data_IF_821562880528
#
_entry.id   IF_821562880528
#
_cell.length_a   1.000
_cell.length_b   1.000
_cell.length_c   1.000
_cell.angle_alpha   90.00
_cell.angle_beta   90.00
_cell.angle_gamma   90.00
#
_symmetry.space_group_name_H-M   'P 1'
#
loop_
_entity.id
_entity.type
_entity.pdbx_description
1 polymer ?
#
# COMPACT_ATOMS: atom_id res chain seq x y z
N UNK A 1 -26.13 -10.55 -9.60
CA UNK A 1 -24.79 -11.23 -9.35
C UNK A 1 -24.15 -10.00 -9.74
N UNK A 2 -24.24 -9.29 -11.40
CA UNK A 2 -23.40 -8.44 -11.39
C UNK A 2 -23.10 -6.94 -10.79
N UNK A 3 -24.20 -6.79 -9.50
CA UNK A 3 -24.45 -5.22 -9.18
C UNK A 3 -22.70 -5.75 -8.47
N UNK A 4 -22.99 -6.83 -7.55
CA UNK A 4 -21.90 -6.67 -6.30
C UNK A 4 -20.42 -7.14 -6.76
N UNK A 5 -19.99 -6.74 -8.24
CA UNK A 5 -19.36 -6.42 -8.82
C UNK A 5 -18.61 -5.31 -8.95
N UNK A 6 -19.36 -4.39 -9.87
CA UNK A 6 -19.50 -3.29 -10.16
C UNK A 6 -19.44 -2.11 -8.87
N UNK A 7 -20.09 -2.26 -7.50
CA UNK A 7 -20.02 -1.70 -6.31
C UNK A 7 -18.65 -2.11 -5.39
N UNK A 8 -18.00 -3.17 -5.91
CA UNK A 8 -16.44 -3.53 -5.30
C UNK A 8 -15.70 -2.56 -6.08
N UNK A 9 -15.63 -2.95 -7.37
CA UNK A 9 -14.78 -1.99 -8.32
C UNK A 9 -14.85 -0.06 -7.64
N UNK A 10 -16.14 -0.05 -8.03
CA UNK A 10 -16.41 1.23 -7.65
C UNK A 10 -15.87 1.83 -6.32
N UNK A 11 -15.96 0.97 -5.11
CA UNK A 11 -15.14 1.00 -4.11
C UNK A 11 -13.86 0.99 -4.00
N UNK A 12 -13.33 0.32 -5.11
CA UNK A 12 -11.91 0.26 -4.63
C UNK A 12 -11.09 1.71 -5.34
N UNK A 13 -12.32 2.15 -5.93
CA UNK A 13 -11.94 3.57 -6.82
C UNK A 13 -12.31 5.14 -6.23
N UNK A 14 -13.27 4.60 -4.75
CA UNK A 14 -13.53 5.60 -4.38
C UNK A 14 -12.40 6.43 -3.20
N UNK A 15 -12.98 8.03 -3.22
CA UNK A 15 -12.00 8.72 -2.11
C UNK A 15 -11.77 7.94 -0.61
N UNK A 16 -12.85 7.40 -0.14
CA UNK A 16 -13.16 6.85 0.82
C UNK A 16 -12.30 5.47 1.10
N UNK A 17 -11.78 5.11 0.45
CA UNK A 17 -10.72 3.25 -0.42
C UNK A 17 -9.55 4.41 -0.03
N UNK A 18 -8.83 5.43 -0.45
CA UNK A 18 -7.55 5.87 -0.85
C UNK A 18 -7.38 6.39 0.40
N UNK A 19 -8.41 7.17 1.39
CA UNK A 19 -8.00 7.79 2.70
C UNK A 19 -7.82 6.38 3.33
N UNK A 20 -8.58 5.27 3.50
CA UNK A 20 -8.30 3.78 4.27
C UNK A 20 -6.84 3.32 4.03
N UNK A 21 -6.18 3.33 3.37
CA UNK A 21 -5.09 3.02 2.57
C UNK A 21 -4.41 3.51 2.93
N UNK A 22 -4.55 4.80 3.32
CA UNK A 22 -3.55 6.33 3.42
C UNK A 22 -3.06 5.68 5.15
N UNK A 23 -4.72 5.96 5.53
CA UNK A 23 -4.25 5.55 7.30
C UNK A 23 -3.69 4.06 7.46
N UNK A 24 -3.70 2.87 6.87
CA UNK A 24 -3.30 1.94 6.50
C UNK A 24 -1.86 1.81 6.31
N UNK A 25 -1.53 2.78 5.44
CA UNK A 25 0.11 2.78 5.39
C UNK A 25 0.70 3.67 6.58
N UNK A 26 0.15 4.61 6.81
CA UNK A 26 0.70 5.56 8.32
C UNK A 26 0.73 4.14 9.21
N UNK A 27 -0.71 3.80 9.71
CA UNK A 27 -0.32 2.47 10.80
C UNK A 27 0.63 1.29 10.59
N UNK A 28 1.11 1.18 9.21
CA UNK A 28 2.54 0.44 9.23
C UNK A 28 3.78 0.88 9.20
N UNK A 29 3.81 2.17 9.04
CA UNK A 29 4.98 2.98 9.27
C UNK A 29 4.93 3.35 10.78
N UNK A 30 4.35 3.19 11.70
CA UNK A 30 4.10 3.77 13.05
C UNK A 30 4.14 2.41 13.96
N UNK A 31 3.75 1.78 13.46
CA UNK A 31 3.43 0.77 14.15
C UNK A 31 4.75 -0.70 13.37
N UNK A 32 4.70 -0.70 12.27
CA UNK A 32 5.83 -1.67 11.99
C UNK A 32 6.81 -2.19 12.68
N UNK A 33 6.77 -2.34 13.89
CA UNK A 33 8.33 -3.41 14.30
C UNK A 33 8.84 -3.95 13.36
N UNK A 34 9.60 -3.14 12.57
CA UNK A 34 10.53 -4.05 11.00
C UNK A 34 10.02 -3.08 9.61
N UNK A 35 10.44 -4.17 8.89
CA UNK A 35 10.03 -3.63 7.42
C UNK A 35 8.34 -3.16 7.40
N UNK A 36 7.72 -1.99 7.25
CA UNK A 36 6.36 -1.53 7.16
C UNK A 36 5.71 -2.42 6.21
N UNK A 37 6.31 -2.76 5.08
CA UNK A 37 5.61 -3.56 3.79
C UNK A 37 5.07 -5.11 4.96
N UNK A 38 5.83 -5.58 5.09
CA UNK A 38 5.39 -7.08 5.71
C UNK A 38 4.54 -7.05 7.03
N UNK A 39 4.62 -5.88 7.19
CA UNK A 39 3.43 -5.55 8.74
C UNK A 39 1.97 -5.42 7.72
N UNK A 40 2.08 -4.79 7.09
CA UNK A 40 0.73 -4.30 5.81
C UNK A 40 0.41 -5.83 5.32
N UNK A 41 1.71 -6.74 5.05
CA UNK A 41 1.36 -8.08 4.39
C UNK A 41 0.67 -9.19 5.45
N UNK A 42 1.00 -8.91 6.71
CA UNK A 42 0.36 -9.95 8.18
C UNK A 42 -0.96 -9.53 8.29
N UNK A 43 -1.13 -7.63 8.45
CA UNK A 43 -2.16 -7.43 8.28
C UNK A 43 -3.18 -8.02 7.17
N UNK A 44 -3.12 -7.87 5.99
CA UNK A 44 -3.78 -8.82 5.16
C UNK A 44 -4.13 -10.21 4.77
N UNK A 45 -3.46 -10.91 5.50
CA UNK A 45 -3.55 -12.42 5.83
C UNK A 45 -4.44 -12.55 6.81
N UNK A 46 -4.34 -11.69 7.65
CA UNK A 46 -5.93 -12.15 8.88
C UNK A 46 -7.07 -12.16 8.75
N UNK A 47 -7.78 -12.80 9.35
CA UNK A 47 -9.18 -13.03 9.35
C UNK A 47 -9.68 -11.74 9.28
N UNK A 48 -9.82 -10.96 8.68
CA UNK A 48 -11.00 -9.37 8.32
C UNK A 48 -11.62 -9.71 7.36
N UNK A 49 -12.53 -8.25 7.02
CA UNK A 49 -13.63 -8.29 6.31
C UNK A 49 -12.89 -8.21 4.59
N UNK A 50 -13.25 -8.47 3.90
CA UNK A 50 -12.55 -8.34 2.45
C UNK A 50 -12.70 -7.29 2.03
N UNK A 51 -13.15 -6.04 1.93
CA UNK A 51 -12.88 -4.73 2.49
C UNK A 51 -11.60 -4.32 2.75
N UNK A 52 -11.36 -4.83 4.49
CA UNK A 52 -10.00 -4.22 4.80
C UNK A 52 -8.77 -5.32 4.12
N UNK A 53 -8.95 -6.03 4.19
CA UNK A 53 -7.94 -7.15 3.47
C UNK A 53 -7.56 -6.27 2.04
N UNK A 54 -8.31 -5.59 1.49
CA UNK A 54 -7.65 -5.03 -0.21
C UNK A 54 -7.08 -3.54 0.10
N UNK A 55 -7.78 -2.98 1.32
CA UNK A 55 -6.28 -1.83 1.92
C UNK A 55 -5.74 -1.87 2.19
N UNK A 56 -5.63 -3.28 3.20
CA UNK A 56 -3.82 -4.08 3.50
C UNK A 56 -3.08 -4.10 2.64
N UNK A 57 -3.42 -4.79 1.62
CA UNK A 57 -3.17 -5.47 0.31
C UNK A 57 -2.22 -4.08 -0.76
N UNK A 58 -3.33 -2.89 -1.02
CA UNK A 58 -3.37 -1.72 -1.91
C UNK A 58 -2.13 -0.69 -1.15
N UNK A 59 -1.94 -0.77 0.25
CA UNK A 59 -1.34 0.21 1.40
C UNK A 59 0.51 -1.02 1.55
N UNK A 60 0.44 -2.21 1.28
CA UNK A 60 1.29 -2.89 1.19
C UNK A 60 2.40 -2.97 -0.52
N UNK A 61 1.17 -2.54 -1.82
CA UNK A 61 1.50 -2.41 -2.73
C UNK A 61 2.10 -0.93 -2.86
N UNK A 62 1.84 -0.34 -2.30
CA UNK A 62 2.15 1.47 -2.40
C UNK A 62 3.22 1.61 -1.43
N UNK A 63 3.55 0.97 -0.31
CA UNK A 63 5.47 0.92 0.44
C UNK A 63 5.90 0.40 -0.74
N UNK A 64 5.81 -0.81 -0.99
CA UNK A 64 6.93 -1.63 -1.64
C UNK A 64 7.24 -1.07 -2.97
N UNK A 65 6.62 0.21 -3.60
CA UNK A 65 6.18 0.86 -4.40
C UNK A 65 7.34 1.93 -4.36
N UNK A 66 7.20 2.81 -3.05
CA UNK A 66 8.19 3.92 -2.41
C UNK A 66 9.25 3.14 -2.07
N UNK A 67 9.20 2.04 -1.53
CA UNK A 67 10.86 1.10 -1.13
C UNK A 67 11.63 1.21 -2.58
N UNK A 68 10.76 0.72 -3.31
CA UNK A 68 11.77 0.71 -5.17
C UNK A 68 11.90 2.10 -5.31
N UNK A 69 11.08 3.05 -5.57
CA UNK A 69 11.65 4.14 -5.89
C UNK A 69 12.37 4.89 -5.36
N UNK A 70 12.93 4.85 -3.85
CA UNK A 70 13.83 4.98 -3.04
C UNK A 70 15.12 4.39 -3.74
N UNK A 71 15.05 3.10 -3.58
CA UNK A 71 15.85 2.10 -4.07
C UNK A 71 16.23 2.77 -5.68
N UNK A 72 15.73 3.01 -6.41
CA UNK A 72 16.34 3.48 -7.72
C UNK A 72 16.67 5.03 -8.06
N UNK A 73 16.00 5.93 -6.97
CA UNK A 73 17.15 7.21 -6.58
C UNK A 73 18.05 7.16 -6.29
N UNK A 74 18.44 5.70 -4.99
CA UNK A 74 19.76 5.57 -4.34
C UNK A 74 20.51 5.02 -5.02
N UNK A 75 20.16 4.33 -6.24
CA UNK A 75 21.31 3.55 -7.08
C UNK A 75 21.46 4.79 -8.64
N UNK A 76 20.63 5.67 -8.77
CA UNK A 76 21.14 6.66 -9.42
C UNK A 76 21.48 8.05 -8.83
N UNK A 77 22.32 7.72 -7.87
CA UNK A 77 23.52 8.69 -7.33
C UNK A 77 23.78 9.45 -8.21
N UNK A 78 24.60 10.75 -7.32
CA UNK A 78 25.10 12.10 -8.31
C UNK A 78 25.84 12.07 -9.22
N UNK A 79 25.80 11.11 -10.08
CA UNK A 79 26.75 10.98 -11.40
C UNK A 79 26.17 11.82 -12.47
N UNK A 80 25.13 12.07 -12.13
CA UNK A 80 24.50 13.13 -13.48
C UNK A 80 25.06 14.02 -13.51
N UNK A 81 25.89 14.39 -12.26
CA UNK A 81 25.98 15.96 -13.09
C UNK A 81 28.11 16.18 -12.89
N UNK A 82 28.66 14.76 -13.71
CA UNK A 82 30.17 14.79 -14.25
C UNK A 82 29.93 14.54 -15.73
N UNK A 83 29.15 15.34 -16.61
CA UNK A 83 29.14 15.34 -18.06
C UNK A 83 29.79 16.68 -18.78
#
# INVERSE_FOLDING_TARGET
MFTRWINRWRWRRSRAFDEAVALAVDQAREWGRGDPVDYARRRARRRQSVRRKWVWQAAANRLRAEQRSAAILLAAGPDAERS
#
